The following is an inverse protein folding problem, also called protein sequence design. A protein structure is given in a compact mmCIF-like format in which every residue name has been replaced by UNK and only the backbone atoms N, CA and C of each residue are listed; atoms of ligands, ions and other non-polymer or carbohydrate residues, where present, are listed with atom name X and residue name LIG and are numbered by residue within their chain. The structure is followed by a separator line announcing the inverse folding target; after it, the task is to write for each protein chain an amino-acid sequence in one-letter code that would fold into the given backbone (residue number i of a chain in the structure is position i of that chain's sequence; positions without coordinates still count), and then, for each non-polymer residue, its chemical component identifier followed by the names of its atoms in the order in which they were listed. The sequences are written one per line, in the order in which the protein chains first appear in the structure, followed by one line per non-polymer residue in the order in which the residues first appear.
data_IF_758082376335
#
_entry.id   IF_758082376335
#
_cell.length_a   1.000
_cell.length_b   1.000
_cell.length_c   1.000
_cell.angle_alpha   90.00
_cell.angle_beta   90.00
_cell.angle_gamma   90.00
#
_symmetry.space_group_name_H-M   'P 1'
#
loop_
_entity.id
_entity.type
_entity.pdbx_description
1 polymer ?
#
# COMPACT_ATOMS: atom_id res chain seq x y z
N UNK A 1 -5.01 -7.39 -30.35
CA UNK A 1 -6.37 -6.26 -30.64
C UNK A 1 -6.82 -5.40 -29.39
N UNK A 2 -6.94 -6.06 -28.29
CA UNK A 2 -6.74 -5.33 -26.98
C UNK A 2 -5.88 -4.66 -26.49
N UNK A 3 -4.70 -4.82 -26.57
CA UNK A 3 -3.35 -3.84 -25.98
C UNK A 3 -3.50 -2.25 -27.27
N UNK A 4 -4.21 -2.68 -28.46
CA UNK A 4 -4.06 -1.71 -29.74
C UNK A 4 -5.09 -0.82 -29.14
N UNK A 5 -6.33 -1.51 -29.09
CA UNK A 5 -7.49 -0.70 -28.46
C UNK A 5 -7.14 0.20 -26.95
N UNK A 6 -6.62 -0.42 -26.41
CA UNK A 6 -5.75 0.03 -25.14
C UNK A 6 -5.57 1.60 -25.45
N UNK A 7 -4.15 1.18 -26.10
CA UNK A 7 -3.35 2.58 -27.06
C UNK A 7 -4.12 3.62 -27.51
N UNK A 8 -5.52 3.18 -28.44
CA UNK A 8 -5.77 3.74 -28.99
C UNK A 8 -6.75 4.74 -27.72
N UNK A 9 -7.53 4.44 -26.93
CA UNK A 9 -8.20 5.42 -25.57
C UNK A 9 -6.98 5.75 -24.69
N UNK A 10 -6.35 5.10 -24.71
CA UNK A 10 -4.55 6.35 -23.96
C UNK A 10 -4.50 7.71 -24.63
N UNK A 11 -4.57 7.57 -25.89
CA UNK A 11 -4.48 8.61 -26.69
C UNK A 11 -5.84 9.73 -26.70
N UNK A 12 -6.82 9.07 -26.14
CA UNK A 12 -8.09 10.04 -26.09
C UNK A 12 -8.08 10.77 -24.73
N UNK A 13 -7.58 9.91 -23.41
CA UNK A 13 -7.42 10.37 -22.20
C UNK A 13 -6.92 9.28 -21.18
N UNK A 14 -5.88 10.05 -21.31
CA UNK A 14 -4.80 9.11 -20.64
C UNK A 14 -4.79 8.42 -19.24
N UNK A 15 -5.55 9.53 -18.40
CA UNK A 15 -6.05 9.33 -17.11
C UNK A 15 -6.95 8.69 -16.66
N UNK A 16 -7.87 8.61 -17.51
CA UNK A 16 -8.74 7.90 -17.55
C UNK A 16 -9.42 6.47 -18.75
N UNK A 17 -8.02 6.20 -18.94
CA UNK A 17 -7.72 4.62 -19.90
C UNK A 17 -8.37 3.54 -19.53
N UNK A 18 -8.02 3.21 -18.00
CA UNK A 18 -8.55 2.07 -17.80
C UNK A 18 -10.15 1.94 -17.41
N UNK A 19 -10.26 3.66 -16.99
CA UNK A 19 -11.56 3.59 -16.44
C UNK A 19 -12.40 3.27 -17.76
N UNK A 20 -12.47 3.77 -19.01
CA UNK A 20 -13.23 4.21 -20.48
C UNK A 20 -12.96 2.67 -20.51
N UNK A 21 -11.99 1.67 -20.07
CA UNK A 21 -12.08 0.50 -21.11
C UNK A 21 -12.73 -0.71 -20.53
N UNK A 22 -12.72 -0.40 -18.50
CA UNK A 22 -13.64 -0.87 -18.08
C UNK A 22 -14.92 -0.80 -18.03
N UNK A 23 -15.37 0.48 -18.70
CA UNK A 23 -16.66 0.70 -19.01
C UNK A 23 -17.44 0.35 -19.76
N UNK A 24 -16.74 -0.39 -21.00
CA UNK A 24 -17.21 -1.10 -22.00
C UNK A 24 -16.85 -2.62 -21.84
N UNK A 25 -16.01 -2.75 -21.20
CA UNK A 25 -16.32 -4.21 -20.35
C UNK A 25 -17.19 -4.43 -19.87
N UNK A 26 -17.96 -3.67 -18.87
CA UNK A 26 -18.93 -3.55 -18.18
C UNK A 26 -20.54 -3.55 -18.86
N UNK A 27 -20.47 -3.17 -20.03
CA UNK A 27 -21.40 -3.09 -21.04
C UNK A 27 -22.15 -5.20 -21.42
N UNK A 28 -21.19 -5.64 -21.57
CA UNK A 28 -21.08 -6.80 -22.73
C UNK A 28 -20.58 -8.61 -21.57
N UNK A 29 -19.72 -7.89 -20.13
CA UNK A 29 -19.69 -8.81 -19.32
C UNK A 29 -20.16 -8.54 -17.92
N UNK A 30 -21.00 -9.78 -17.16
CA UNK A 30 -20.74 -9.77 -15.83
C UNK A 30 -19.89 -9.79 -14.47
N UNK A 31 -20.20 -9.29 -13.63
CA UNK A 31 -18.91 -9.28 -12.66
C UNK A 31 -18.00 -10.45 -12.30
N UNK A 32 -18.79 -11.88 -11.99
CA UNK A 32 -17.68 -13.03 -12.29
C UNK A 32 -17.48 -13.33 -13.51
N UNK A 33 -17.61 -13.03 -14.79
CA UNK A 33 -17.14 -13.09 -15.47
C UNK A 33 -15.87 -12.25 -15.90
N UNK A 34 -15.79 -10.91 -15.43
CA UNK A 34 -14.76 -9.59 -15.55
C UNK A 34 -13.30 -10.19 -14.87
N UNK A 35 -14.12 -10.53 -13.46
CA UNK A 35 -12.56 -11.19 -12.23
C UNK A 35 -12.57 -12.57 -12.62
N UNK A 36 -12.94 -13.38 -13.21
CA UNK A 36 -12.17 -14.58 -14.26
C UNK A 36 -11.60 -14.22 -15.66
N UNK A 37 -11.71 -13.13 -15.95
CA UNK A 37 -11.01 -12.91 -17.34
C UNK A 37 -9.88 -12.16 -16.55
N UNK A 38 -9.60 -11.11 -15.58
CA UNK A 38 -8.75 -10.72 -15.01
C UNK A 38 -7.77 -11.13 -14.41
N UNK A 39 -8.41 -12.31 -13.44
CA UNK A 39 -7.50 -13.44 -12.89
C UNK A 39 -6.79 -14.15 -13.76
N UNK A 40 -7.35 -14.77 -15.05
CA UNK A 40 -7.10 -15.38 -16.27
C UNK A 40 -5.34 -14.47 -16.53
N UNK A 41 -5.84 -13.42 -17.22
CA UNK A 41 -5.34 -12.14 -17.82
C UNK A 41 -3.95 -11.61 -17.21
N UNK A 42 -4.11 -11.94 -15.56
CA UNK A 42 -3.07 -11.79 -14.36
C UNK A 42 -1.81 -12.98 -14.72
N UNK A 43 -2.24 -13.92 -15.42
CA UNK A 43 -1.06 -15.28 -15.73
C UNK A 43 0.10 -14.72 -16.58
N UNK A 44 -0.18 -13.91 -17.85
CA UNK A 44 0.76 -13.70 -18.70
C UNK A 44 1.27 -11.96 -17.95
N UNK A 45 2.86 -12.01 -18.57
CA UNK A 45 3.92 -11.40 -18.25
C UNK A 45 2.84 -9.93 -18.55
N UNK A 46 2.73 -9.89 -20.21
CA UNK A 46 2.29 -8.76 -20.80
C UNK A 46 1.30 -8.05 -20.54
N UNK A 47 0.13 -8.79 -20.22
CA UNK A 47 -1.12 -8.52 -19.91
C UNK A 47 -1.46 -8.55 -18.41
N UNK A 48 -0.40 -8.40 -17.58
CA UNK A 48 -1.09 -8.41 -15.93
C UNK A 48 -0.68 -7.22 -15.35
N UNK A 49 0.07 -6.25 -15.88
CA UNK A 49 -0.45 -4.91 -15.01
C UNK A 49 -1.40 -4.21 -15.46
N UNK A 50 -2.06 -4.49 -16.60
CA UNK A 50 -3.53 -4.01 -17.13
C UNK A 50 -4.65 -5.02 -17.38
N UNK A 51 -4.54 -6.08 -16.32
CA UNK A 51 -5.46 -6.78 -15.61
C UNK A 51 -5.79 -6.56 -14.30
N UNK A 52 -4.33 -6.00 -13.29
CA UNK A 52 -4.88 -5.67 -12.35
C UNK A 52 -5.14 -4.25 -12.11
N UNK A 53 -4.72 -3.23 -13.50
CA UNK A 53 -5.22 -1.63 -13.46
C UNK A 53 -7.13 -1.77 -13.27
N UNK A 54 -8.08 -2.89 -14.44
CA UNK A 54 -8.63 -3.27 -14.60
C UNK A 54 -9.35 -3.58 -13.23
N UNK A 55 -9.21 -4.98 -12.62
CA UNK A 55 -9.40 -5.16 -11.61
C UNK A 55 -9.45 -3.98 -10.54
N UNK A 56 -8.97 -3.31 -9.77
CA UNK A 56 -9.37 -2.19 -9.33
C UNK A 56 -9.78 -1.19 -10.09
N UNK A 57 -10.01 -0.93 -10.79
CA UNK A 57 -11.63 -0.12 -11.07
C UNK A 57 -12.76 -0.42 -11.08
N UNK A 58 -12.86 -1.89 -10.99
CA UNK A 58 -13.97 -2.78 -11.07
C UNK A 58 -14.13 -2.72 -10.29
N UNK A 59 -13.59 -3.05 -8.89
CA UNK A 59 -13.41 -2.77 -7.70
C UNK A 59 -14.19 -1.19 -6.80
N UNK A 60 -13.16 -0.25 -7.44
CA UNK A 60 -13.54 1.75 -7.13
C UNK A 60 -15.16 1.42 -7.90
N UNK A 61 -15.75 0.46 -8.97
CA UNK A 61 -16.98 0.76 -9.62
C UNK A 61 -18.08 -0.06 -8.76
N UNK A 62 -17.67 -1.12 -7.65
CA UNK A 62 -18.20 -1.62 -6.58
C UNK A 62 -18.57 -0.67 -5.53
N UNK A 63 -18.11 0.57 -5.18
CA UNK A 63 -17.92 1.19 -4.10
C UNK A 63 -16.52 0.42 -3.00
N UNK A 64 -16.18 -0.73 -3.37
CA UNK A 64 -15.34 -1.22 -2.35
C UNK A 64 -13.91 -0.02 -1.89
N UNK A 65 -14.08 -0.02 -0.62
CA UNK A 65 -13.15 0.94 0.10
C UNK A 65 -11.92 0.23 1.04
N UNK A 66 -10.82 0.41 1.16
CA UNK A 66 -9.65 0.13 1.84
C UNK A 66 -10.30 -1.22 2.66
N UNK A 67 -10.84 -0.52 3.69
CA UNK A 67 -11.69 -1.47 4.52
C UNK A 67 -12.25 -3.08 3.71
N UNK A 68 -13.04 -2.83 3.33
CA UNK A 68 -13.61 -3.70 2.68
C UNK A 68 -12.36 -4.41 1.88
N UNK A 69 -11.84 -3.93 0.91
CA UNK A 69 -10.92 -4.68 -0.36
C UNK A 69 -10.04 -5.75 1.38
N UNK A 70 -9.22 -4.77 2.54
CA UNK A 70 -8.10 -5.81 3.00
C UNK A 70 -8.65 -6.86 3.92
N UNK A 71 -10.33 -6.56 4.23
CA UNK A 71 -10.35 -7.85 4.64
C UNK A 71 -11.22 -9.32 3.73
N UNK A 72 -11.46 -8.22 2.38
CA UNK A 72 -11.80 -9.23 0.99
C UNK A 72 -10.48 -10.15 0.83
N UNK A 73 -9.36 -9.51 1.26
CA UNK A 73 -7.62 -9.95 0.95
C UNK A 73 -7.55 -11.12 1.59
N UNK A 74 -8.29 -11.11 2.80
CA UNK A 74 -8.27 -11.62 3.95
C UNK A 74 -6.68 -11.11 4.82
N UNK A 75 -6.32 -10.08 4.41
CA UNK A 75 -5.01 -9.69 5.34
C UNK A 75 -5.40 -9.38 6.90
N UNK A 76 -6.92 -9.41 7.47
CA UNK A 76 -7.32 -9.49 8.78
C UNK A 76 -6.93 -10.41 9.50
N UNK A 77 -6.37 -11.75 8.67
CA UNK A 77 -6.85 -13.11 9.27
C UNK A 77 -5.45 -13.36 9.00
N UNK A 78 -4.27 -12.62 9.35
CA UNK A 78 -2.67 -12.67 9.22
C UNK A 78 -2.45 -12.46 9.95
N UNK A 79 -2.69 -11.22 11.36
CA UNK A 79 -1.64 -11.18 11.95
C UNK A 79 -0.82 -10.24 11.90
N UNK A 80 0.48 -10.57 12.48
CA UNK A 80 1.72 -10.20 12.50
C UNK A 80 2.72 -10.61 10.99
N UNK A 81 1.68 -11.75 10.10
CA UNK A 81 2.62 -11.79 8.87
C UNK A 81 1.59 -11.52 7.65
N UNK A 82 0.95 -10.30 7.93
CA UNK A 82 0.10 -9.27 7.10
C UNK A 82 1.35 -8.80 5.67
N UNK A 83 2.09 -8.81 6.29
CA UNK A 83 3.46 -7.49 5.68
C UNK A 83 4.45 -9.10 4.76
N UNK A 84 4.78 -10.22 5.47
CA UNK A 84 4.98 -11.10 4.36
C UNK A 84 3.68 -11.55 3.10
N UNK A 85 3.26 -11.16 2.82
CA UNK A 85 2.05 -11.23 2.57
C UNK A 85 2.50 -11.30 1.01
N UNK A 86 1.89 -11.73 -0.15
CA UNK A 86 1.91 -11.60 -1.55
C UNK A 86 0.90 -10.29 -1.77
N UNK A 87 -0.43 -10.63 -1.36
CA UNK A 87 -1.61 -10.00 -1.52
C UNK A 87 -1.55 -8.30 -0.72
N UNK A 88 -0.37 -7.94 -0.08
CA UNK A 88 -0.18 -6.57 0.69
C UNK A 88 -0.42 -5.77 -0.26
N UNK A 89 0.66 -6.19 -1.54
CA UNK A 89 0.74 -4.94 -3.02
C UNK A 89 -0.07 -4.62 -3.20
N UNK A 90 -1.01 -5.86 -3.74
CA UNK A 90 -2.47 -5.50 -4.17
C UNK A 90 -3.45 -4.46 -3.47
N UNK A 91 -3.22 -4.92 -2.17
CA UNK A 91 -4.11 -3.56 -0.83
C UNK A 91 -3.63 -2.23 -1.07
N UNK A 92 -2.04 -1.58 -1.10
CA UNK A 92 -1.39 -0.65 -1.07
C UNK A 92 -1.69 -0.23 -2.38
N UNK A 93 -1.26 -1.20 -3.59
CA UNK A 93 -1.71 -0.15 -4.97
C UNK A 93 -3.22 0.52 -5.13
N UNK A 94 -3.84 -0.45 -4.73
CA UNK A 94 -5.66 -0.29 -5.02
C UNK A 94 -6.25 1.02 -3.74
N UNK A 95 -5.55 1.18 -2.63
CA UNK A 95 -5.64 2.66 -2.15
C UNK A 95 -4.74 3.73 -2.43
N UNK A 96 -3.60 3.80 -3.22
CA UNK A 96 -3.26 4.70 -3.45
C UNK A 96 -3.64 5.24 -4.85
N UNK A 97 -4.28 4.34 -5.56
CA UNK A 97 -5.81 4.21 -6.89
C UNK A 97 -6.51 5.11 -6.34
N UNK A 98 -7.11 4.59 -5.25
CA UNK A 98 -8.07 5.67 -4.64
C UNK A 98 -7.71 6.91 -4.72
N UNK A 99 -6.73 6.65 -3.74
CA UNK A 99 -6.15 8.09 -3.69
C UNK A 99 -6.06 9.19 -4.42
N UNK A 100 -5.79 8.91 -6.06
CA UNK A 100 -5.19 10.06 -6.94
C UNK A 100 -7.24 10.19 -7.86
N UNK A 101 -8.09 9.60 -7.38
CA UNK A 101 -9.37 10.32 -7.02
C UNK A 101 -10.10 11.26 -5.74
N UNK A 102 -9.09 11.32 -4.97
CA UNK A 102 -9.13 12.24 -3.87
C UNK A 102 -9.25 13.50 -4.10
N UNK A 103 -9.93 15.02 -3.65
CA UNK A 103 -10.04 16.32 -4.27
C UNK A 103 -8.70 16.67 -3.69
N UNK A 104 -8.23 16.16 -2.69
CA UNK A 104 -7.07 16.22 -1.45
C UNK A 104 -6.42 15.01 -1.52
N UNK A 105 -5.05 14.68 -2.40
CA UNK A 105 -4.89 13.27 -2.25
C UNK A 105 -3.59 13.11 -1.22
N UNK A 106 -3.74 12.45 -0.42
CA UNK A 106 -2.85 12.32 1.02
C UNK A 106 -1.74 11.57 0.88
N UNK A 107 -0.15 12.14 0.69
CA UNK A 107 0.85 10.79 1.02
C UNK A 107 1.16 10.02 1.58
N UNK A 108 0.33 9.99 2.88
CA UNK A 108 0.23 9.35 3.67
C UNK A 108 -1.39 8.22 4.09
N UNK A 109 -2.22 8.00 3.21
CA UNK A 109 -3.06 7.29 3.16
C UNK A 109 -3.11 6.04 3.63
N UNK A 110 -1.88 5.22 3.10
CA UNK A 110 -1.60 3.78 3.04
C UNK A 110 -1.55 3.50 4.48
N UNK A 111 -0.36 4.08 5.30
CA UNK A 111 -0.12 4.69 6.86
C UNK A 111 -1.33 5.09 7.62
N UNK A 112 -2.15 6.06 6.94
CA UNK A 112 -3.28 6.00 7.78
C UNK A 112 -4.46 4.87 7.85
N UNK A 113 -4.14 4.32 6.79
CA UNK A 113 -5.42 3.30 6.57
C UNK A 113 -4.77 1.65 7.81
N UNK A 114 -3.17 1.85 7.62
CA UNK A 114 -2.50 1.10 8.71
C UNK A 114 -3.33 1.77 9.93
N UNK A 115 -2.93 2.50 9.98
CA UNK A 115 -3.09 2.78 11.82
C UNK A 115 -4.31 3.09 12.05
N UNK A 116 -5.29 2.88 11.56
CA UNK A 116 -6.59 2.85 11.66
C UNK A 116 -6.90 0.80 12.32
N UNK A 117 -6.13 -0.04 12.12
CA UNK A 117 -6.32 -1.42 12.41
C UNK A 117 -5.16 -1.83 13.34
N UNK A 118 -4.30 -0.75 13.62
CA UNK A 118 -3.13 -1.57 14.50
C UNK A 118 -2.66 -0.16 15.78
N UNK A 119 -2.92 0.01 17.04
CA UNK A 119 -1.91 0.42 17.73
C UNK A 119 -0.76 1.46 17.03
N UNK A 120 -0.52 2.65 17.85
CA UNK A 120 -0.46 3.61 16.88
C UNK A 120 1.42 3.31 16.36
N UNK A 121 2.00 2.63 17.43
CA UNK A 121 3.25 2.45 17.35
C UNK A 121 3.52 0.70 16.53
N UNK A 122 2.43 0.22 16.51
CA UNK A 122 2.58 -1.62 16.04
C UNK A 122 3.37 -1.54 14.54
N UNK A 123 2.57 -0.48 13.76
CA UNK A 123 2.74 -1.02 12.11
C UNK A 123 4.46 -0.88 11.99
N UNK A 124 5.16 0.17 12.90
CA UNK A 124 6.77 0.30 12.94
C UNK A 124 7.36 -0.70 13.63
N UNK A 125 6.72 -1.58 14.69
CA UNK A 125 7.34 -2.90 15.10
C UNK A 125 6.83 -3.90 14.28
N UNK A 126 5.87 -4.02 13.45
CA UNK A 126 5.95 -5.00 12.54
C UNK A 126 6.53 -4.83 11.22
N UNK A 127 6.60 -3.80 10.83
CA UNK A 127 7.26 -3.37 9.38
C UNK A 127 8.92 -3.48 9.01
N UNK A 128 9.37 -2.68 10.56
CA UNK A 128 10.64 -2.97 10.94
C UNK A 128 10.99 -4.52 11.35
N UNK A 129 10.18 -5.70 11.95
CA UNK A 129 10.43 -6.60 12.25
C UNK A 129 10.86 -7.35 10.64
N UNK A 130 9.78 -7.45 9.83
CA UNK A 130 9.63 -7.94 8.92
C UNK A 130 10.87 -7.94 7.47
N UNK A 131 11.20 -6.54 7.87
CA UNK A 131 12.46 -5.72 7.14
C UNK A 131 13.55 -6.47 7.13
N UNK A 132 13.85 -6.46 8.65
CA UNK A 132 14.57 -7.73 9.25
C UNK A 132 14.77 -8.90 8.91
N UNK A 133 13.62 -9.70 9.43
CA UNK A 133 13.38 -11.10 9.15
C UNK A 133 14.05 -11.09 7.21
N UNK A 134 13.19 -10.68 6.21
CA UNK A 134 13.59 -10.81 4.88
C UNK A 134 15.02 -10.90 4.71
N UNK A 135 15.59 -9.52 5.24
CA UNK A 135 17.32 -9.56 5.38
C UNK A 135 18.21 -10.57 5.68
N UNK A 136 17.87 -11.39 6.56
CA UNK A 136 18.26 -12.66 7.12
C UNK A 136 18.33 -13.56 6.32
N UNK A 137 17.03 -13.29 5.16
CA UNK A 137 16.33 -14.71 4.55
C UNK A 137 16.96 -14.85 2.93
N UNK A 138 17.28 -13.30 2.78
CA UNK A 138 17.59 -12.81 1.50
C UNK A 138 16.28 -12.31 0.87
N UNK A 139 15.89 -12.48 1.40
CA UNK A 139 14.12 -11.70 0.73
C UNK A 139 14.04 -10.75 0.32
N UNK A 140 13.38 -9.94 -1.00
CA UNK A 140 12.82 -8.88 -0.90
C UNK A 140 11.66 -8.62 -1.17
N UNK A 141 11.43 -7.71 0.34
CA UNK A 141 10.34 -6.99 0.46
C UNK A 141 10.45 -5.42 0.40
N UNK A 142 10.65 -5.19 -0.53
CA UNK A 142 10.77 -3.37 -1.26
C UNK A 142 9.17 -2.34 -0.76
N UNK A 143 8.09 -3.43 -0.76
CA UNK A 143 6.76 -2.55 -0.49
C UNK A 143 7.22 -1.91 0.93
N UNK A 144 7.36 -3.44 2.12
CA UNK A 144 7.27 -3.56 3.46
C UNK A 144 8.42 -2.11 3.54
N UNK A 145 9.97 -1.81 3.38
CA UNK A 145 10.44 -1.37 3.02
C UNK A 145 9.88 0.17 2.79
N UNK A 146 9.23 0.26 1.67
CA UNK A 146 8.96 1.43 1.10
C UNK A 146 7.23 2.17 2.34
N UNK A 147 6.86 0.99 2.93
CA UNK A 147 6.36 1.77 4.03
C UNK A 147 6.59 2.06 4.97
N UNK A 148 7.65 1.97 5.70
CA UNK A 148 8.03 1.69 6.74
C UNK A 148 9.15 3.06 7.00
N UNK A 149 9.43 3.57 5.75
CA UNK A 149 9.85 5.41 4.90
C UNK A 149 8.93 5.80 5.12
N UNK A 150 7.90 5.69 4.28
CA UNK A 150 7.09 6.63 4.55
C UNK A 150 6.00 6.72 5.97
N UNK A 151 6.16 5.67 6.80
CA UNK A 151 5.77 5.89 8.30
C UNK A 151 6.16 6.78 8.61
N UNK A 152 7.80 6.52 8.85
CA UNK A 152 9.21 7.71 9.44
C UNK A 152 9.09 9.07 9.36
N UNK A 153 8.66 8.78 7.86
CA UNK A 153 8.42 10.74 7.02
C UNK A 153 7.43 10.84 7.89
N UNK A 154 6.24 10.36 7.59
CA UNK A 154 5.40 11.02 8.35
C UNK A 154 5.16 11.25 9.75
N UNK A 155 5.48 10.74 10.47
CA UNK A 155 6.43 11.21 12.08
C UNK A 155 7.01 12.03 12.09
N UNK A 156 7.79 12.01 10.85
CA UNK A 156 8.58 13.52 11.22
C UNK A 156 7.76 14.77 10.63
N UNK A 157 7.06 14.56 9.59
CA UNK A 157 6.89 15.98 9.07
C UNK A 157 5.42 16.09 9.24
N UNK A 158 4.40 15.36 9.43
CA UNK A 158 3.32 15.48 9.81
C UNK A 158 2.70 15.43 11.35
N UNK A 159 3.22 14.56 11.84
CA UNK A 159 2.95 14.04 13.82
C UNK A 159 3.88 14.93 14.58
N UNK A 160 5.15 15.70 13.66
CA UNK A 160 6.36 16.51 14.46
C UNK A 160 7.12 15.23 15.60
N UNK A 161 6.96 14.38 15.21
CA UNK A 161 7.95 13.57 16.57
C UNK A 161 9.40 13.25 16.31
N UNK A 162 10.12 13.65 17.10
CA UNK A 162 11.69 13.35 17.32
C UNK A 162 11.97 12.15 17.86
N UNK A 163 12.94 11.54 17.72
CA UNK A 163 13.49 10.30 18.39
C UNK A 163 13.17 9.93 19.92
N UNK A 164 13.04 11.62 20.63
CA UNK A 164 13.03 11.21 22.15
C UNK A 164 11.28 10.89 22.42
N UNK A 165 10.72 11.54 21.74
CA UNK A 165 8.82 11.15 21.33
C UNK A 165 8.97 10.07 21.32
N UNK A 166 9.29 9.41 19.92
CA UNK A 166 9.14 8.16 19.72
C UNK A 166 9.60 7.08 20.57
N UNK A 167 11.02 7.27 21.45
CA UNK A 167 10.82 6.31 22.36
C UNK A 167 10.15 6.91 23.38
N UNK A 168 9.31 7.52 23.94
CA UNK A 168 8.08 7.66 24.92
C UNK A 168 6.94 7.03 24.53
N UNK A 169 6.58 6.95 23.46
CA UNK A 169 5.41 6.12 22.26
C UNK A 169 5.66 4.73 22.86
N UNK A 170 7.08 4.42 22.30
CA UNK A 170 7.26 2.59 22.39
C UNK A 170 7.16 1.94 24.21
N UNK A 171 7.43 2.75 25.01
CA UNK A 171 7.76 2.34 26.33
C UNK A 171 6.55 2.03 26.81
N UNK A 172 5.26 2.70 26.44
CA UNK A 172 3.96 2.20 26.44
C UNK A 172 3.79 0.40 26.43
N UNK A 173 5.03 -0.07 25.79
CA UNK A 173 4.66 -1.70 25.63
C UNK A 173 6.27 -2.34 26.09
N UNK A 174 6.53 -1.82 27.57
CA UNK A 174 7.66 -1.84 27.47
C UNK A 174 9.05 -3.08 27.07
N UNK A 175 7.89 -4.45 27.36
CA UNK A 175 8.44 -5.31 27.14
C UNK A 175 8.54 -6.29 25.86
N UNK A 176 8.12 -5.29 24.49
CA UNK A 176 8.15 -5.90 23.18
C UNK A 176 9.67 -5.92 22.96
N UNK A 177 10.54 -6.11 22.11
CA UNK A 177 11.65 -6.73 22.26
C UNK A 177 11.56 -5.75 20.35
N UNK A 178 10.67 -5.47 19.56
CA UNK A 178 11.18 -4.86 18.83
C UNK A 178 11.19 -3.21 19.17
N UNK A 179 10.79 -2.71 19.72
CA UNK A 179 11.05 -1.19 20.51
C UNK A 179 12.12 -0.74 20.09
N UNK A 180 13.14 -1.44 19.90
CA UNK A 180 14.71 -0.86 20.18
C UNK A 180 15.46 -0.50 18.55
N UNK A 181 14.54 -1.56 17.72
CA UNK A 181 14.31 -1.46 16.49
C UNK A 181 13.94 -0.65 16.10
N UNK A 182 12.39 -0.24 16.37
CA UNK A 182 12.01 1.27 15.84
C UNK A 182 12.64 2.73 16.32
N UNK A 183 13.10 2.61 17.29
CA UNK A 183 14.07 4.07 17.68
C UNK A 183 15.17 3.85 17.17
N UNK A 184 16.11 3.01 17.22
CA UNK A 184 17.46 2.95 16.47
C UNK A 184 17.00 3.23 15.25
N UNK A 185 15.97 2.90 13.99
CA UNK A 185 15.92 2.74 12.91
C UNK A 185 15.41 4.36 12.62
N UNK A 186 14.56 4.53 13.13
CA UNK A 186 14.11 5.94 13.48
C UNK A 186 14.86 6.96 13.64
N UNK A 187 15.70 6.54 14.43
CA UNK A 187 16.49 7.92 14.74
C UNK A 187 17.68 7.89 13.58
N UNK A 188 18.08 6.85 13.02
CA UNK A 188 19.48 6.99 12.07
C UNK A 188 18.20 7.90 10.64
N UNK A 189 17.17 7.71 10.33
CA UNK A 189 15.99 7.97 9.33
C UNK A 189 15.85 9.64 9.60
N UNK A 190 15.94 9.80 10.95
CA UNK A 190 15.85 11.60 11.22
C UNK A 190 16.83 12.05 11.08
N UNK A 191 17.79 11.50 11.48
CA UNK A 191 19.54 12.35 11.41
C UNK A 191 19.70 12.23 9.83
N UNK A 192 19.45 11.24 9.06
CA UNK A 192 19.82 11.55 7.78
C UNK A 192 18.94 12.37 6.93
N UNK A 193 17.56 12.66 7.28
CA UNK A 193 16.49 14.25 6.85
C UNK A 193 16.08 15.00 7.42
N UNK A 194 16.83 14.81 8.80
CA UNK A 194 16.41 16.19 9.81
C UNK A 194 16.76 17.23 9.63
N UNK A 195 18.62 17.96 8.70
CA UNK A 195 18.88 18.83 8.05
C UNK A 195 18.12 19.63 6.75
N UNK A 196 17.44 18.86 6.34
CA UNK A 196 17.17 19.31 5.09
C UNK A 196 15.56 20.01 5.36
N UNK A 197 14.93 20.26 6.50
CA UNK A 197 13.63 21.17 7.12
C UNK A 197 13.71 22.70 7.64
N UNK A 198 15.24 22.82 7.61
CA UNK A 198 15.82 24.05 8.72
C UNK A 198 16.47 24.96 7.24
N UNK A 199 16.25 24.92 6.31
CA UNK A 199 16.94 26.41 4.88
C UNK A 199 15.57 26.92 4.52
#
# INVERSE_FOLDING_TARGET
MLLTWRAYVANLDPKKTDELIFSVMKKYYDGDILEKMFAEAKKSATTRSMASNLEEEMWRSQGKMADNLFKFLKLDEKGDDLFESPVLGTWVSYINRLNTYEKRPDEFVVINELEKRFDYVDPARMLGNTEHQAGMRGDNVEIVASLRKLQFKQWMTEKRLDPKRVGKLVIQSPDDPRNNRVILDFYDFYKANGRSLFY
#
